data_IF_013918090861
#
_entry.id   IF_013918090861
#
_cell.length_a   1.000
_cell.length_b   1.000
_cell.length_c   1.000
_cell.angle_alpha   90.00
_cell.angle_beta   90.00
_cell.angle_gamma   90.00
#
_symmetry.space_group_name_H-M   'P 1'
#
loop_
_entity.id
_entity.type
_entity.pdbx_description
1 polymer ?
#
# COMPACT_ATOMS: atom_id res chain seq x y z
N UNK A 1 -2.13 52.36 4.74
CA UNK A 1 -2.80 50.83 4.18
C UNK A 1 -2.08 49.68 3.37
N UNK A 2 -0.28 50.13 2.94
CA UNK A 2 -0.14 48.54 2.27
C UNK A 2 0.76 47.83 2.95
N UNK A 3 0.64 47.68 4.36
CA UNK A 3 0.90 46.64 5.22
C UNK A 3 -0.08 45.51 4.79
N UNK A 4 -1.73 45.48 4.97
CA UNK A 4 -2.57 44.94 5.17
C UNK A 4 -2.50 44.27 3.40
N UNK A 5 -1.96 44.67 2.35
CA UNK A 5 -1.90 44.15 1.35
C UNK A 5 -1.20 42.88 1.15
N UNK A 6 -0.38 43.24 1.87
CA UNK A 6 1.55 41.61 2.15
C UNK A 6 0.56 40.57 2.71
N UNK A 7 -0.12 40.82 3.74
CA UNK A 7 -0.65 39.75 4.77
C UNK A 7 -1.75 38.60 4.33
N UNK A 8 -2.57 39.27 2.90
CA UNK A 8 -3.20 37.88 2.20
C UNK A 8 -2.47 37.23 1.31
N UNK A 9 -1.65 37.13 0.77
CA UNK A 9 -1.01 36.47 -0.07
C UNK A 9 0.17 35.79 0.85
N UNK A 10 0.46 36.13 2.29
CA UNK A 10 1.16 35.10 3.35
C UNK A 10 0.15 34.25 3.66
N UNK A 11 -1.13 34.57 3.74
CA UNK A 11 -2.17 33.63 4.63
C UNK A 11 -3.01 32.98 3.37
N UNK A 12 -2.93 33.08 2.42
CA UNK A 12 -2.95 32.32 1.32
C UNK A 12 -1.77 31.17 0.70
N UNK A 13 -0.53 31.43 0.91
CA UNK A 13 0.78 30.50 0.95
C UNK A 13 0.50 29.16 1.99
N UNK A 14 0.15 29.85 3.18
CA UNK A 14 0.16 28.98 4.47
C UNK A 14 -0.73 28.32 4.42
N UNK A 15 -2.29 28.41 3.95
CA UNK A 15 -3.58 27.77 3.81
C UNK A 15 -2.89 26.32 2.41
N UNK A 16 -2.51 27.10 1.52
CA UNK A 16 -1.85 26.34 0.70
C UNK A 16 -0.46 24.74 0.75
N UNK A 17 0.00 25.30 1.59
CA UNK A 17 1.15 24.76 2.43
C UNK A 17 0.57 23.46 3.35
N UNK A 18 -0.30 23.80 4.12
CA UNK A 18 -1.54 23.27 4.73
C UNK A 18 -2.45 22.69 4.25
N UNK A 19 -2.69 22.61 3.15
CA UNK A 19 -3.87 21.50 2.56
C UNK A 19 -3.39 21.13 1.31
N UNK A 20 -1.50 21.38 1.06
CA UNK A 20 -1.01 20.33 0.33
C UNK A 20 0.26 19.39 0.84
N UNK A 21 -0.10 19.81 2.54
CA UNK A 21 0.77 18.81 3.28
C UNK A 21 -0.16 17.39 3.17
N UNK A 22 0.81 16.20 2.96
CA UNK A 22 0.63 14.80 3.11
C UNK A 22 0.04 14.39 4.08
N UNK A 23 -1.49 14.25 4.74
CA UNK A 23 -1.43 13.03 5.90
C UNK A 23 -1.36 11.73 5.84
N UNK A 24 -0.92 11.47 6.94
CA UNK A 24 -0.50 9.80 7.03
C UNK A 24 -1.16 8.83 6.17
N UNK A 25 -2.56 9.23 6.41
CA UNK A 25 -4.17 8.60 5.89
C UNK A 25 -3.49 8.72 4.12
N UNK A 26 -3.02 9.79 4.01
CA UNK A 26 -2.76 10.04 2.10
C UNK A 26 -1.98 9.50 2.01
N UNK A 27 -0.45 9.06 2.30
CA UNK A 27 0.84 8.75 2.36
C UNK A 27 0.41 7.09 2.11
N UNK A 28 -0.23 6.50 3.24
CA UNK A 28 -0.25 5.27 3.57
C UNK A 28 -1.39 4.97 2.11
N UNK A 29 -2.10 5.59 1.86
CA UNK A 29 -2.66 5.14 0.69
C UNK A 29 -2.22 5.17 -0.56
N UNK A 30 -1.08 5.88 -0.77
CA UNK A 30 -0.47 6.27 -1.73
C UNK A 30 0.68 5.08 -2.08
N UNK A 31 1.04 4.57 -0.86
CA UNK A 31 2.57 3.76 -0.87
C UNK A 31 1.55 2.15 -1.24
N UNK A 32 0.05 1.82 -0.69
CA UNK A 32 -0.76 0.82 -1.32
C UNK A 32 -1.23 0.50 -2.66
N UNK A 33 -0.94 2.18 -3.43
CA UNK A 33 -1.38 2.13 -4.52
C UNK A 33 -0.28 2.32 -4.96
N UNK A 34 1.20 2.38 -4.49
CA UNK A 34 2.24 1.84 -5.60
C UNK A 34 2.75 0.58 -5.38
N UNK A 35 2.34 0.11 -4.45
CA UNK A 35 2.20 -1.44 -4.40
C UNK A 35 1.77 -2.05 -5.39
N UNK A 36 0.17 -1.96 -5.52
CA UNK A 36 -0.52 -2.18 -6.15
C UNK A 36 0.24 -2.16 -7.76
N UNK A 37 0.10 -1.02 -8.15
CA UNK A 37 1.15 -0.70 -9.43
C UNK A 37 2.39 -1.64 -9.84
N UNK A 38 2.95 -1.77 -8.72
CA UNK A 38 4.57 -2.67 -9.16
C UNK A 38 3.99 -3.81 -9.01
N UNK A 39 2.99 -4.68 -8.42
CA UNK A 39 2.42 -5.84 -8.93
C UNK A 39 1.97 -6.12 -10.50
N UNK A 40 1.02 -4.95 -10.80
CA UNK A 40 0.57 -4.97 -11.98
C UNK A 40 1.28 -4.54 -12.98
N UNK A 41 2.88 -4.25 -12.89
CA UNK A 41 3.64 -3.75 -13.56
C UNK A 41 4.94 -4.93 -13.64
N UNK A 42 4.92 -6.06 -12.73
CA UNK A 42 5.79 -7.35 -12.84
C UNK A 42 6.96 -6.53 -11.72
N UNK A 43 7.27 -5.07 -11.40
CA UNK A 43 8.01 -4.82 -10.68
C UNK A 43 8.53 -5.00 -9.13
N UNK A 44 9.44 -6.15 -9.49
CA UNK A 44 9.76 -6.95 -7.72
C UNK A 44 10.39 -6.04 -6.99
N UNK A 45 11.33 -5.55 -8.05
CA UNK A 45 12.07 -4.55 -6.88
C UNK A 45 11.32 -3.28 -5.80
N UNK A 46 10.18 -2.83 -6.71
CA UNK A 46 8.83 -1.98 -6.06
C UNK A 46 8.44 -2.71 -4.97
N UNK A 47 7.94 -4.11 -5.42
CA UNK A 47 7.44 -4.68 -4.72
C UNK A 47 8.14 -5.18 -3.52
N UNK A 48 9.20 -5.40 -3.15
CA UNK A 48 10.06 -5.93 -1.61
C UNK A 48 10.04 -4.60 -1.17
N UNK A 49 10.44 -3.39 -1.93
CA UNK A 49 10.74 -1.96 -1.26
C UNK A 49 9.40 -1.99 -0.34
N UNK A 50 8.32 -2.27 -0.28
CA UNK A 50 6.48 -2.19 0.50
C UNK A 50 6.64 -3.50 1.24
N UNK A 51 7.56 -4.58 1.42
CA UNK A 51 7.27 -5.25 2.50
C UNK A 51 8.33 -5.58 3.48
N UNK A 52 8.52 -5.69 4.71
CA UNK A 52 8.96 -5.34 5.72
C UNK A 52 10.41 -6.43 5.81
N UNK A 53 11.35 -6.25 5.78
CA UNK A 53 12.37 -6.95 6.03
C UNK A 53 11.96 -7.78 7.48
N UNK A 54 11.14 -7.75 8.44
CA UNK A 54 10.49 -8.27 9.41
C UNK A 54 9.28 -9.01 8.66
N UNK A 55 8.93 -9.14 8.10
CA UNK A 55 7.37 -9.94 7.69
C UNK A 55 7.41 -11.19 8.60
N UNK A 56 6.15 -11.67 9.00
CA UNK A 56 6.21 -12.78 9.46
C UNK A 56 4.03 -12.90 9.58
N UNK A 57 3.69 -14.07 8.58
CA UNK A 57 2.28 -13.75 8.85
C UNK A 57 1.55 -14.65 9.57
N UNK A 58 0.40 -15.04 9.86
CA UNK A 58 -0.19 -16.37 10.68
C UNK A 58 0.14 -17.17 10.59
N UNK A 59 0.45 -18.01 9.23
CA UNK A 59 0.92 -18.92 8.54
C UNK A 59 2.38 -19.18 9.01
N UNK A 60 3.25 -18.32 9.01
CA UNK A 60 5.06 -18.25 9.74
C UNK A 60 5.42 -18.18 8.49
N UNK A 61 4.58 -17.65 7.16
CA UNK A 61 5.68 -16.83 5.94
C UNK A 61 6.33 -15.89 6.42
N UNK A 62 7.54 -16.02 5.94
CA UNK A 62 9.07 -14.93 6.14
C UNK A 62 8.83 -13.88 5.23
N UNK A 63 9.48 -12.94 5.40
CA UNK A 63 9.19 -11.97 3.79
C UNK A 63 10.39 -12.13 3.09
N UNK A 64 11.58 -13.18 3.29
CA UNK A 64 12.11 -14.15 1.81
C UNK A 64 11.59 -15.11 1.09
N UNK A 65 10.59 -15.93 2.42
CA UNK A 65 9.10 -17.18 1.09
C UNK A 65 8.12 -16.16 1.07
N UNK A 66 7.63 -15.46 1.23
CA UNK A 66 7.08 -14.49 0.45
C UNK A 66 7.32 -13.21 -0.42
N UNK A 67 8.51 -12.99 -0.99
CA UNK A 67 9.16 -12.76 -2.01
C UNK A 67 9.31 -13.34 -2.97
N UNK A 68 9.75 -14.85 -2.42
CA UNK A 68 9.89 -16.14 -3.50
C UNK A 68 8.66 -16.20 -4.40
N UNK A 69 7.47 -16.26 -3.66
CA UNK A 69 6.54 -16.76 -3.85
C UNK A 69 5.92 -15.77 -4.87
N UNK A 70 5.80 -14.50 -4.31
CA UNK A 70 5.55 -13.58 -5.68
C UNK A 70 6.24 -13.71 -6.78
N UNK A 71 7.61 -13.57 -6.55
CA UNK A 71 8.88 -13.85 -7.80
C UNK A 71 8.09 -15.11 -8.84
N UNK A 72 7.79 -16.62 -8.33
CA UNK A 72 7.31 -17.68 -8.86
C UNK A 72 6.01 -17.47 -9.59
N UNK A 73 5.13 -16.48 -8.98
CA UNK A 73 3.68 -15.93 -9.57
C UNK A 73 4.27 -15.11 -10.33
N UNK A 74 4.94 -14.08 -10.54
CA UNK A 74 5.41 -13.30 -11.59
C UNK A 74 5.89 -13.93 -13.30
N UNK A 75 6.63 -14.77 -12.83
CA UNK A 75 7.22 -15.65 -13.73
C UNK A 75 6.49 -16.38 -14.89
N UNK A 76 5.38 -16.89 -13.88
CA UNK A 76 4.55 -17.83 -14.29
C UNK A 76 2.76 -16.74 -15.82
N UNK A 77 3.24 -15.38 -15.40
CA UNK A 77 2.00 -14.46 -15.82
C UNK A 77 2.33 -13.79 -17.02
N UNK A 78 1.71 -13.18 -17.79
CA UNK A 78 1.80 -12.54 -18.72
C UNK A 78 1.83 -11.15 -18.33
N UNK A 79 0.11 -11.06 -17.38
CA UNK A 79 -0.25 -9.85 -16.97
C UNK A 79 -1.17 -10.42 -16.08
N UNK A 80 -0.90 -9.02 -15.10
CA UNK A 80 -1.37 -9.02 -13.54
C UNK A 80 -2.63 -7.78 -13.63
N UNK A 81 -3.93 -8.04 -13.05
CA UNK A 81 -4.94 -6.94 -12.72
C UNK A 81 -5.72 -6.97 -11.33
N UNK A 82 -5.33 -6.13 -10.69
CA UNK A 82 -5.12 -6.04 -9.49
C UNK A 82 -6.27 -5.35 -9.15
N UNK A 83 -7.78 -5.68 -8.75
CA UNK A 83 -9.32 -5.36 -7.87
C UNK A 83 -9.13 -4.71 -6.44
N UNK A 84 -9.27 -3.83 -6.04
CA UNK A 84 -9.30 -3.16 -4.64
C UNK A 84 -11.01 -2.88 -4.40
N UNK A 85 -11.37 -2.91 -3.13
CA UNK A 85 -12.69 -2.55 -3.03
C UNK A 85 -12.56 -1.68 -1.74
N UNK A 86 -13.24 -1.24 -1.23
CA UNK A 86 -13.76 -1.03 0.05
C UNK A 86 -12.48 -0.67 1.04
N UNK A 87 -11.46 -0.22 0.50
CA UNK A 87 -10.37 0.39 1.68
C UNK A 87 -10.88 1.25 2.64
N UNK A 88 -10.44 0.33 3.46
CA UNK A 88 -10.84 1.54 5.43
C UNK A 88 -8.85 1.62 5.73
N UNK A 89 -8.82 2.43 6.46
CA UNK A 89 -7.31 2.90 6.69
C UNK A 89 -7.49 3.45 8.31
N UNK A 90 -6.29 2.88 9.09
CA UNK A 90 -6.42 3.31 10.30
C UNK A 90 -4.89 3.83 10.72
N UNK A 91 -4.53 4.63 11.16
CA UNK A 91 -3.22 5.25 11.55
C UNK A 91 -2.77 5.11 12.84
N UNK A 92 -1.94 4.00 13.25
CA UNK A 92 -2.19 4.15 14.82
C UNK A 92 -0.40 4.86 15.42
N UNK A 93 -0.81 5.53 15.78
CA UNK A 93 0.38 6.40 16.12
C UNK A 93 0.99 6.64 17.70
N UNK A 94 2.26 5.41 17.98
CA UNK A 94 2.91 5.26 18.78
C UNK A 94 3.67 6.07 19.56
N UNK A 95 3.68 7.01 20.64
CA UNK A 95 4.72 8.85 20.28
C UNK A 95 5.93 7.83 21.85
N UNK A 96 6.71 6.82 21.42
CA UNK A 96 7.50 6.50 22.44
C UNK A 96 8.73 6.13 21.56
N UNK A 97 8.45 6.09 20.21
CA UNK A 97 10.00 6.15 19.27
C UNK A 97 9.85 6.33 17.99
N UNK A 98 8.98 6.95 17.86
CA UNK A 98 8.56 7.64 16.39
C UNK A 98 8.41 6.91 14.75
N UNK A 99 8.03 5.91 15.85
CA UNK A 99 7.49 4.28 14.22
C UNK A 99 5.73 4.62 14.28
N UNK A 100 5.21 4.63 13.14
CA UNK A 100 3.69 4.97 13.21
C UNK A 100 3.27 3.44 11.98
N UNK A 101 2.58 3.39 13.13
CA UNK A 101 1.83 1.61 13.14
C UNK A 101 0.37 2.29 12.14
N UNK A 102 0.44 1.24 11.45
CA UNK A 102 -0.99 1.75 10.39
C UNK A 102 -1.89 0.62 9.98
N UNK A 103 -3.29 0.30 9.80
CA UNK A 103 -3.53 -1.28 9.38
C UNK A 103 -4.65 -0.51 8.10
N UNK A 104 -4.75 -1.47 7.42
CA UNK A 104 -5.99 -1.13 6.28
C UNK A 104 -6.87 -2.76 6.33
N UNK A 105 -8.03 -2.38 5.84
CA UNK A 105 -8.77 -3.13 5.26
C UNK A 105 -9.09 -3.30 4.23
N UNK A 106 -9.52 -4.19 3.54
CA UNK A 106 -9.61 -3.81 1.48
C UNK A 106 -10.55 -5.27 0.81
N UNK A 107 -11.39 -5.08 -0.19
CA UNK A 107 -11.82 -6.30 -0.31
C UNK A 107 -10.87 -6.28 -1.62
N UNK A 108 -10.13 -7.39 -2.03
CA UNK A 108 -8.74 -7.78 -3.27
C UNK A 108 -9.16 -8.90 -4.26
N UNK A 109 -9.00 -8.97 -5.33
CA UNK A 109 -9.43 -9.72 -6.10
C UNK A 109 -7.96 -9.33 -7.20
N UNK A 110 -7.27 -10.83 -7.50
CA UNK A 110 -6.16 -10.77 -8.18
C UNK A 110 -6.60 -11.49 -9.57
N UNK A 111 -6.22 -10.97 -10.82
CA UNK A 111 -6.73 -11.37 -11.96
C UNK A 111 -5.24 -11.53 -12.61
N UNK A 112 -5.23 -12.96 -13.28
CA UNK A 112 -4.07 -13.32 -14.42
C UNK A 112 -4.45 -13.43 -15.87
N UNK A 113 -2.74 -13.33 -16.27
CA UNK A 113 -2.92 -14.05 -17.42
C UNK A 113 -1.80 -15.09 -17.97
N UNK A 114 -2.17 -16.63 -17.77
CA UNK A 114 -1.77 -17.74 -17.90
C UNK A 114 -1.90 -18.11 -19.27
N UNK A 115 -0.68 -18.58 -20.27
CA UNK A 115 -0.94 -18.96 -21.53
C UNK A 115 -2.17 -18.75 -22.46
N UNK A 116 -2.14 -17.01 -22.05
CA UNK A 116 -3.14 -16.23 -23.67
C UNK A 116 -4.55 -16.34 -22.47
N UNK A 117 -4.94 -17.00 -21.47
CA UNK A 117 -6.16 -17.51 -20.58
C UNK A 117 -6.44 -16.42 -19.36
N UNK A 118 -7.37 -15.82 -19.11
CA UNK A 118 -7.31 -14.79 -18.06
C UNK A 118 -7.93 -15.49 -16.71
N UNK A 119 -7.40 -15.69 -15.71
CA UNK A 119 -7.45 -16.58 -15.02
C UNK A 119 -7.95 -16.13 -13.54
N UNK A 120 -8.65 -16.26 -12.41
CA UNK A 120 -8.21 -15.88 -11.27
C UNK A 120 -7.35 -16.37 -10.02
N UNK A 121 -7.09 -15.53 -9.91
CA UNK A 121 -5.64 -16.07 -8.91
C UNK A 121 -6.16 -16.02 -7.76
N UNK A 122 -6.48 -14.94 -7.08
CA UNK A 122 -6.72 -14.69 -6.12
C UNK A 122 -8.18 -13.90 -5.48
N UNK A 123 -9.01 -14.07 -4.52
CA UNK A 123 -10.39 -13.51 -4.42
C UNK A 123 -11.08 -14.51 -4.67
N UNK A 124 -12.41 -14.18 -4.64
CA UNK A 124 -13.82 -14.92 -4.91
C UNK A 124 -14.51 -14.22 -6.42
N UNK A 125 -15.17 -14.96 -6.75
CA UNK A 125 -15.91 -15.02 -8.10
C UNK A 125 -16.84 -13.97 -8.15
N UNK A 126 -17.56 -14.19 -7.01
CA UNK A 126 -18.23 -13.04 -6.91
C UNK A 126 -18.14 -11.45 -5.86
N UNK A 127 -17.58 -12.09 -4.93
CA UNK A 127 -16.86 -11.02 -3.97
C UNK A 127 -15.53 -11.12 -3.74
N UNK A 128 -14.67 -9.87 -3.65
CA UNK A 128 -13.54 -9.89 -3.74
C UNK A 128 -13.31 -10.63 -2.06
N UNK A 129 -12.10 -11.47 -1.92
CA UNK A 129 -11.15 -11.28 -0.72
C UNK A 129 -11.62 -10.49 0.30
N UNK A 130 -11.37 -10.50 1.58
CA UNK A 130 -11.32 -10.00 2.49
C UNK A 130 -9.77 -9.77 3.01
N UNK A 131 -8.57 -8.90 2.62
CA UNK A 131 -7.69 -8.71 3.44
C UNK A 131 -7.39 -7.51 4.54
N UNK A 132 -6.56 -7.78 5.53
CA UNK A 132 -6.10 -7.09 6.07
C UNK A 132 -4.92 -6.94 6.19
N UNK A 133 -4.40 -5.65 6.23
CA UNK A 133 -2.90 -5.68 6.18
C UNK A 133 -2.44 -4.53 7.59
N UNK A 134 -1.09 -4.83 8.01
CA UNK A 134 -0.64 -3.93 8.98
C UNK A 134 0.74 -3.65 8.37
N UNK A 135 0.79 -2.59 8.54
CA UNK A 135 1.84 -1.53 8.24
C UNK A 135 3.06 -0.53 9.27
N UNK A 136 3.83 -0.34 9.31
CA UNK A 136 4.87 0.24 10.00
C UNK A 136 5.54 1.24 8.81
N UNK A 137 5.36 2.52 9.67
CA UNK A 137 6.20 3.42 8.72
C UNK A 137 8.02 3.02 8.85
N UNK A 138 8.27 3.11 8.04
CA UNK A 138 9.96 3.07 7.37
C UNK A 138 10.26 4.18 6.93
N UNK A 139 11.02 5.37 7.82
CA UNK A 139 11.77 6.57 6.69
C UNK A 139 10.24 7.00 5.99
N UNK A 140 10.69 7.37 4.91
CA UNK A 140 9.21 8.03 3.59
C UNK A 140 8.41 6.84 3.30
N UNK A 141 7.95 5.46 3.54
CA UNK A 141 7.05 4.76 3.18
C UNK A 141 6.59 3.76 4.49
N UNK A 142 5.39 3.41 4.08
CA UNK A 142 5.03 2.27 5.06
C UNK A 142 5.30 1.38 4.65
N UNK A 143 5.30 -0.14 5.00
CA UNK A 143 5.70 -1.22 4.64
C UNK A 143 5.30 -2.41 5.22
N UNK A 144 4.45 -3.10 4.60
CA UNK A 144 3.92 -4.03 5.05
C UNK A 144 4.31 -5.49 5.81
N UNK A 145 4.04 -5.53 6.82
CA UNK A 145 5.14 -6.33 8.05
C UNK A 145 4.12 -7.49 8.62
N UNK A 146 2.53 -7.32 8.49
CA UNK A 146 2.06 -8.96 8.58
C UNK A 146 0.55 -8.68 7.30
N UNK A 147 -0.08 -9.42 7.24
CA UNK A 147 -1.35 -9.39 6.48
C UNK A 147 -1.95 -11.14 6.58
N UNK A 148 -3.22 -10.60 6.86
CA UNK A 148 -4.75 -11.43 7.63
C UNK A 148 -5.06 -11.61 5.44
N UNK A 149 -5.70 -12.65 5.20
CA UNK A 149 -6.12 -13.54 4.03
C UNK A 149 -7.02 -14.60 3.78
#
# INVERSE_FOLDING_TARGET
MKKFLLIIPIIIILILIWLLYPTEERKMKNDIMELKRAVENENVENITKYIDPQYLDAAGMTHDEITELMLQFLAQVDLIKVQMSGLKLNIDSTSKEDIIFASCSLGLRVLARYEGERVLAYGGIVHPASVRGLFRKAGQSYRLYYAEY
#
